data_IF_007094126714
#
_entry.id   IF_007094126714
#
_cell.length_a   1.000
_cell.length_b   1.000
_cell.length_c   1.000
_cell.angle_alpha   90.00
_cell.angle_beta   90.00
_cell.angle_gamma   90.00
#
_symmetry.space_group_name_H-M   'P 1'
#
loop_
_entity.id
_entity.type
_entity.pdbx_description
1 polymer ?
#
# COMPACT_ATOMS: atom_id res chain seq x y z
N UNK A 1 -71.07 6.25 4.43
CA UNK A 1 -69.69 6.27 4.88
C UNK A 1 -69.19 5.65 5.68
N UNK A 2 -67.72 5.06 4.94
CA UNK A 2 -67.06 4.15 5.70
C UNK A 2 -66.34 4.79 7.20
N UNK A 3 -65.91 4.60 7.85
CA UNK A 3 -65.04 5.41 8.73
C UNK A 3 -63.39 5.07 8.33
N UNK A 4 -62.70 5.86 8.28
CA UNK A 4 -61.37 6.35 7.78
C UNK A 4 -61.36 5.45 9.38
N UNK A 5 -60.13 4.46 9.17
CA UNK A 5 -59.28 3.97 10.07
C UNK A 5 -57.91 4.37 10.28
N UNK A 6 -57.96 5.87 10.98
CA UNK A 6 -56.82 6.26 11.34
C UNK A 6 -56.10 5.58 12.06
N UNK A 7 -55.32 4.63 11.68
CA UNK A 7 -54.28 3.48 12.33
C UNK A 7 -53.50 4.47 13.03
N UNK A 8 -53.17 5.31 14.53
CA UNK A 8 -52.09 5.52 14.96
C UNK A 8 -50.62 4.57 15.07
N UNK A 9 -49.54 5.12 14.48
CA UNK A 9 -48.48 4.37 14.28
C UNK A 9 -47.69 4.71 15.73
N UNK A 10 -48.14 3.67 16.35
CA UNK A 10 -47.36 3.10 17.59
C UNK A 10 -45.78 3.12 17.16
N UNK A 11 -44.95 3.99 17.86
CA UNK A 11 -43.33 4.29 17.90
C UNK A 11 -42.58 3.11 18.93
N UNK A 12 -42.93 1.68 18.92
CA UNK A 12 -42.53 0.90 19.52
C UNK A 12 -41.32 1.02 20.25
N UNK A 13 -40.99 1.93 21.09
CA UNK A 13 -39.47 2.07 22.13
C UNK A 13 -38.69 0.72 22.57
N UNK A 14 -37.90 -0.12 21.58
CA UNK A 14 -37.01 -1.08 21.96
C UNK A 14 -36.08 -0.67 22.76
N UNK A 15 -35.24 -1.93 22.95
CA UNK A 15 -34.78 -1.68 24.12
C UNK A 15 -33.15 -1.00 24.07
N UNK A 16 -32.89 -0.91 22.50
CA UNK A 16 -31.71 -0.25 22.09
C UNK A 16 -31.84 1.25 22.01
N UNK A 17 -33.55 1.65 21.61
CA UNK A 17 -33.97 3.22 21.84
C UNK A 17 -33.51 3.70 22.81
N UNK A 18 -34.03 2.84 24.58
CA UNK A 18 -34.03 2.92 25.93
C UNK A 18 -32.89 3.00 25.91
N UNK A 19 -31.10 1.91 25.79
CA UNK A 19 -30.12 3.08 25.98
C UNK A 19 -29.59 4.04 25.24
N UNK A 20 -29.66 4.09 23.74
CA UNK A 20 -29.19 4.94 23.46
C UNK A 20 -29.85 6.60 23.39
N UNK A 21 -30.96 6.99 24.43
CA UNK A 21 -31.19 7.73 24.96
C UNK A 21 -31.01 8.56 26.52
N UNK A 22 -30.15 7.62 26.96
CA UNK A 22 -29.26 7.25 27.93
C UNK A 22 -28.01 8.48 28.43
N UNK A 23 -28.27 9.19 28.95
CA UNK A 23 -27.26 10.30 29.29
C UNK A 23 -25.90 9.63 28.82
N UNK A 24 -24.80 9.54 27.85
CA UNK A 24 -23.57 8.95 27.09
C UNK A 24 -24.48 7.90 26.31
N UNK A 25 -25.85 7.96 26.15
CA UNK A 25 -25.90 7.10 25.20
C UNK A 25 -26.05 7.29 23.76
N UNK A 26 -25.20 6.61 22.67
CA UNK A 26 -25.26 6.71 21.52
C UNK A 26 -26.22 6.19 20.44
N UNK A 27 -27.04 6.76 19.62
CA UNK A 27 -27.85 6.21 18.85
C UNK A 27 -27.13 5.69 17.70
N UNK A 28 -27.78 4.66 16.94
CA UNK A 28 -26.98 3.88 15.54
C UNK A 28 -26.61 5.03 14.99
N UNK A 29 -27.10 5.65 14.63
CA UNK A 29 -27.11 6.70 13.54
C UNK A 29 -25.78 7.87 14.04
N UNK A 30 -25.76 8.31 15.20
CA UNK A 30 -24.47 8.61 16.10
C UNK A 30 -22.94 7.61 15.83
N UNK A 31 -23.24 6.47 16.44
CA UNK A 31 -21.84 5.36 16.28
C UNK A 31 -21.72 5.16 14.93
N UNK A 32 -22.60 5.09 13.59
CA UNK A 32 -21.97 5.04 12.24
C UNK A 32 -21.19 6.09 12.05
N UNK A 33 -22.03 7.28 12.29
CA UNK A 33 -21.20 8.78 12.01
C UNK A 33 -19.66 8.72 12.93
N UNK A 34 -19.45 8.22 13.92
CA UNK A 34 -18.12 8.10 14.33
C UNK A 34 -17.30 7.04 13.42
N UNK A 35 -17.78 5.76 13.85
CA UNK A 35 -17.29 4.69 12.52
C UNK A 35 -16.63 5.30 11.71
N UNK A 36 -17.32 5.91 11.13
CA UNK A 36 -17.12 6.76 9.18
C UNK A 36 -16.20 7.49 9.33
N UNK A 37 -16.22 8.14 10.61
CA UNK A 37 -14.86 10.08 10.83
C UNK A 37 -13.85 8.65 11.12
N UNK A 38 -13.59 7.69 11.87
CA UNK A 38 -12.62 6.80 12.57
C UNK A 38 -11.96 6.35 11.39
N UNK A 39 -12.99 5.30 10.58
CA UNK A 39 -12.16 4.94 9.11
C UNK A 39 -11.39 5.97 8.41
N UNK A 40 -12.33 6.99 8.04
CA UNK A 40 -11.82 8.32 7.13
C UNK A 40 -10.62 8.57 7.51
N UNK A 41 -10.04 9.26 8.94
CA UNK A 41 -8.88 9.80 9.51
C UNK A 41 -8.25 8.09 9.34
N UNK A 42 -8.40 7.32 9.39
CA UNK A 42 -7.14 5.70 9.35
C UNK A 42 -6.64 6.21 8.09
N UNK A 43 -7.69 5.96 7.04
CA UNK A 43 -7.38 5.98 5.69
C UNK A 43 -6.53 7.28 4.84
N UNK A 44 -6.66 8.23 5.98
CA UNK A 44 -5.94 9.21 5.49
C UNK A 44 -4.49 8.99 6.24
N UNK A 45 -4.53 9.00 7.04
CA UNK A 45 -3.30 8.30 7.66
C UNK A 45 -2.64 7.47 7.63
N UNK A 46 -3.10 5.98 6.31
CA UNK A 46 -2.40 5.29 6.07
C UNK A 46 -1.61 5.94 4.68
N UNK A 47 -2.52 6.76 3.70
CA UNK A 47 -2.53 7.37 2.35
C UNK A 47 -0.99 8.28 3.04
N UNK A 48 -1.01 9.24 3.68
CA UNK A 48 0.25 9.69 4.46
C UNK A 48 1.19 8.76 4.74
N UNK A 49 1.11 8.06 5.39
CA UNK A 49 2.46 6.63 5.59
C UNK A 49 3.16 6.49 4.32
N UNK A 50 2.03 5.85 3.40
CA UNK A 50 2.59 5.35 1.93
C UNK A 50 3.33 6.64 1.14
N UNK A 51 2.88 7.85 1.37
CA UNK A 51 2.99 8.63 1.04
C UNK A 51 4.91 9.01 1.02
N UNK A 52 5.02 9.09 2.49
CA UNK A 52 6.23 8.80 3.45
C UNK A 52 7.49 7.73 2.98
N UNK A 53 6.73 7.10 2.77
CA UNK A 53 7.76 5.35 3.06
C UNK A 53 7.87 5.38 1.41
N UNK A 54 7.02 5.55 0.31
CA UNK A 54 7.82 5.80 -0.80
C UNK A 54 8.37 6.76 -1.33
N UNK A 55 8.30 8.40 -0.60
CA UNK A 55 9.14 9.61 -1.15
C UNK A 55 10.50 9.03 -0.54
N UNK A 56 10.78 8.42 0.84
CA UNK A 56 12.12 8.14 1.02
C UNK A 56 12.65 6.99 0.36
N UNK A 57 12.08 6.03 -0.61
CA UNK A 57 12.69 5.22 -1.07
C UNK A 57 12.84 5.46 -2.36
N UNK A 58 12.08 6.17 -3.17
CA UNK A 58 12.50 7.09 -4.34
C UNK A 58 13.76 7.92 -4.25
N UNK A 59 14.04 8.52 -3.12
CA UNK A 59 14.97 9.40 -2.98
C UNK A 59 16.47 8.85 -2.93
N UNK A 60 16.27 7.79 -2.38
CA UNK A 60 17.44 6.74 -1.95
C UNK A 60 17.54 5.83 -3.19
N UNK A 61 16.84 5.58 -4.18
CA UNK A 61 17.54 5.01 -5.28
C UNK A 61 17.86 5.80 -6.70
N UNK A 62 16.93 6.79 -6.33
CA UNK A 62 17.76 8.08 -7.43
C UNK A 62 19.03 8.51 -7.12
N UNK A 63 19.60 8.18 -5.75
CA UNK A 63 20.80 8.68 -5.33
C UNK A 63 21.47 7.64 -5.14
N UNK A 64 21.49 6.58 -5.32
CA UNK A 64 21.74 5.44 -4.86
C UNK A 64 23.23 4.96 -4.59
N UNK A 65 23.04 4.78 -3.31
CA UNK A 65 23.82 4.29 -2.37
C UNK A 65 23.87 2.84 -1.12
N UNK A 66 24.72 2.22 -1.93
CA UNK A 66 24.92 0.66 -1.29
C UNK A 66 24.68 1.13 0.47
N UNK A 67 25.18 1.29 1.04
CA UNK A 67 25.20 1.32 2.46
C UNK A 67 24.17 2.05 3.29
N UNK A 68 22.89 2.22 2.33
CA UNK A 68 21.48 2.22 2.71
C UNK A 68 20.96 1.25 2.35
N UNK A 69 21.16 0.19 1.67
CA UNK A 69 20.47 -0.81 0.89
C UNK A 69 19.65 -1.41 1.81
N UNK A 70 19.52 -1.72 2.80
CA UNK A 70 18.76 -2.24 4.21
C UNK A 70 18.07 -1.56 4.56
N UNK A 71 18.09 -0.28 4.66
CA UNK A 71 17.28 1.10 5.19
C UNK A 71 15.75 0.82 3.81
N UNK A 72 16.57 1.02 2.84
CA UNK A 72 15.70 0.75 1.16
C UNK A 72 14.66 -0.35 1.96
N UNK A 73 15.33 -1.78 2.04
CA UNK A 73 14.51 -2.45 2.17
C UNK A 73 13.33 -2.69 2.98
N UNK A 74 13.60 -1.74 4.42
CA UNK A 74 12.49 -1.01 5.38
C UNK A 74 11.57 -0.83 4.55
N UNK A 75 12.03 0.25 3.21
CA UNK A 75 10.74 1.35 3.03
C UNK A 75 10.11 0.88 2.00
N UNK A 76 10.77 -0.41 1.25
CA UNK A 76 10.19 -1.19 0.42
C UNK A 76 8.86 -1.66 1.19
N UNK A 77 9.16 -2.45 2.21
CA UNK A 77 8.36 -3.82 2.96
C UNK A 77 7.42 -2.64 3.35
N UNK A 78 7.55 -1.58 4.22
CA UNK A 78 6.69 -0.56 4.65
C UNK A 78 5.80 -0.20 3.56
N UNK A 79 6.08 0.04 2.04
CA UNK A 79 5.09 0.45 1.00
C UNK A 79 4.45 -0.21 0.65
N UNK A 80 4.87 -1.90 0.33
CA UNK A 80 4.20 -2.98 -0.23
C UNK A 80 3.06 -3.08 0.85
N UNK A 81 2.95 -3.02 2.23
CA UNK A 81 2.67 -3.62 3.33
C UNK A 81 1.17 -2.08 3.13
N UNK A 82 1.53 -1.42 3.05
CA UNK A 82 0.57 0.13 3.08
C UNK A 82 -0.10 0.18 1.84
N UNK A 83 0.45 -0.37 0.71
CA UNK A 83 -0.27 0.22 -0.34
C UNK A 83 -0.96 -1.10 -0.45
N UNK A 84 -0.63 -2.24 0.20
CA UNK A 84 -1.78 -3.60 -0.14
C UNK A 84 -2.97 -3.40 0.73
N UNK A 85 -2.93 -2.71 2.03
CA UNK A 85 -4.15 -2.49 2.62
C UNK A 85 -4.82 -1.08 2.18
N UNK A 86 -3.91 -0.39 0.94
CA UNK A 86 -5.01 0.88 0.66
C UNK A 86 -5.55 0.29 -0.87
N UNK A 87 -5.33 -0.62 -0.99
CA UNK A 87 -5.67 -1.70 -2.41
C UNK A 87 -5.01 -0.91 -3.78
N UNK A 88 -3.82 -0.14 -3.14
CA UNK A 88 -2.66 -0.06 -4.17
C UNK A 88 -2.38 -0.80 -5.11
N UNK A 89 -2.58 -1.71 -5.95
CA UNK A 89 -1.78 -3.04 -6.33
C UNK A 89 -0.77 -3.42 -7.42
N UNK A 90 -0.82 -2.15 -8.33
CA UNK A 90 0.56 -2.14 -8.94
C UNK A 90 1.29 -1.26 -7.98
N UNK A 91 1.19 -0.60 -7.16
CA UNK A 91 2.73 0.18 -5.94
C UNK A 91 3.10 -1.27 -5.40
N UNK A 92 2.32 -2.01 -4.74
CA UNK A 92 2.37 -3.26 -4.16
C UNK A 92 3.46 -4.01 -4.75
N UNK A 93 3.42 -4.40 -5.95
CA UNK A 93 4.21 -4.82 -6.35
C UNK A 93 5.14 -4.34 -6.96
N UNK A 94 5.41 -3.24 -8.08
CA UNK A 94 6.68 -2.62 -7.96
C UNK A 94 7.46 -2.52 -6.74
N UNK A 95 6.87 -2.38 -5.49
CA UNK A 95 7.70 -2.13 -3.75
C UNK A 95 7.94 -3.81 -3.94
N UNK A 96 7.42 -4.34 -3.76
CA UNK A 96 7.83 -6.36 -4.12
C UNK A 96 9.09 -6.10 -4.49
N UNK A 97 9.27 -6.10 -5.77
CA UNK A 97 10.24 -6.36 -6.92
C UNK A 97 11.58 -5.31 -6.31
N UNK A 98 10.97 -4.04 -5.94
CA UNK A 98 12.24 -3.28 -5.60
C UNK A 98 12.67 -4.00 -3.90
N UNK A 99 11.85 -4.64 -3.33
CA UNK A 99 12.18 -5.12 -1.78
C UNK A 99 13.60 -6.68 -2.48
N UNK A 100 12.51 -7.00 -3.52
CA UNK A 100 13.69 -8.46 -3.63
C UNK A 100 14.99 -7.69 -3.96
N UNK A 101 14.90 -6.57 -5.13
CA UNK A 101 16.27 -6.66 -5.42
C UNK A 101 17.03 -6.17 -4.74
N UNK A 102 16.68 -5.37 -3.77
CA UNK A 102 17.60 -4.60 -2.35
C UNK A 102 18.14 -5.62 -1.30
N UNK A 103 16.96 -6.61 -0.63
CA UNK A 103 17.72 -7.62 -0.47
C UNK A 103 18.43 -8.51 -0.75
N UNK A 104 18.58 -8.60 -2.17
CA UNK A 104 19.69 -9.60 -2.85
C UNK A 104 20.97 -8.75 -2.67
N UNK A 105 20.87 -6.82 -2.81
CA UNK A 105 21.86 -6.61 -2.26
C UNK A 105 22.59 -6.97 -0.78
N UNK A 106 21.47 -6.92 -0.18
CA UNK A 106 21.87 -6.52 1.35
C UNK A 106 22.39 -8.26 1.59
N UNK A 107 21.89 -9.19 1.35
CA UNK A 107 21.92 -10.78 2.12
C UNK A 107 23.11 -11.34 1.20
N UNK A 108 22.74 -11.06 -0.25
CA UNK A 108 23.60 -12.25 -1.36
C UNK A 108 24.89 -11.22 -2.08
N UNK A 109 24.86 -9.91 -1.36
CA UNK A 109 25.84 -9.21 -1.95
C UNK A 109 25.66 -8.72 -3.62
N UNK A 110 24.35 -9.18 -4.04
CA UNK A 110 24.08 -8.43 -5.56
C UNK A 110 24.86 -7.56 -5.98
N UNK A 111 25.49 -6.60 -7.05
CA UNK A 111 25.38 -5.88 -7.65
C UNK A 111 24.57 -4.95 -8.74
N UNK A 112 23.91 -3.93 -7.80
CA UNK A 112 22.96 -2.86 -8.20
C UNK A 112 23.34 -2.23 -8.80
N UNK A 113 23.46 -1.69 -10.26
CA UNK A 113 23.93 -0.45 -10.51
C UNK A 113 23.43 1.07 -10.17
N UNK A 114 23.71 2.41 -10.64
CA UNK A 114 22.51 2.91 -10.20
C UNK A 114 21.76 3.90 -11.35
N UNK A 115 21.63 3.08 -12.66
CA UNK A 115 20.95 3.09 -13.39
C UNK A 115 19.55 2.05 -13.41
N UNK A 116 20.23 0.96 -12.52
CA UNK A 116 18.80 0.31 -12.70
C UNK A 116 18.03 0.46 -10.93
N UNK A 117 18.63 1.27 -10.01
CA UNK A 117 17.87 1.70 -8.99
C UNK A 117 16.97 2.95 -9.68
N UNK A 118 17.22 3.76 -10.49
CA UNK A 118 16.92 4.77 -11.17
C UNK A 118 16.04 4.07 -12.24
N UNK A 119 15.29 2.23 -12.57
CA UNK A 119 14.72 2.47 -12.92
C UNK A 119 13.47 1.52 -11.81
N UNK A 120 14.01 1.65 -10.90
CA UNK A 120 13.00 1.09 -9.76
C UNK A 120 12.21 2.16 -9.37
N UNK A 121 12.92 3.46 -8.99
CA UNK A 121 12.32 4.90 -8.62
C UNK A 121 11.62 5.05 -9.92
N UNK A 122 11.89 4.64 -10.73
CA UNK A 122 10.70 5.64 -11.99
C UNK A 122 9.44 5.03 -11.97
N UNK A 123 9.39 3.35 -12.34
CA UNK A 123 8.12 3.01 -11.83
C UNK A 123 7.90 3.38 -10.22
N UNK A 124 8.31 2.98 -9.52
CA UNK A 124 7.20 3.68 -7.99
C UNK A 124 6.62 4.62 -8.47
N UNK A 125 7.54 5.72 -8.67
CA UNK A 125 7.08 7.18 -8.96
C UNK A 125 5.56 7.05 -9.87
N UNK A 126 5.99 6.38 -11.35
CA UNK A 126 4.81 5.80 -11.99
C UNK A 126 3.77 5.39 -11.23
N UNK A 127 3.62 4.58 -10.60
CA UNK A 127 2.67 3.73 -9.60
C UNK A 127 2.14 4.22 -8.15
N UNK A 128 2.72 5.61 -8.11
CA UNK A 128 2.06 6.26 -7.38
C UNK A 128 0.92 7.42 -8.21
N UNK A 129 0.83 7.36 -9.26
CA UNK A 129 0.14 8.39 -10.00
C UNK A 129 -1.58 7.48 -10.22
N UNK A 130 -2.32 8.70 -9.98
CA UNK A 130 -4.04 8.16 -9.51
C UNK A 130 -4.53 7.61 -11.19
N UNK A 131 -3.62 7.46 -11.86
CA UNK A 131 -4.24 6.76 -12.97
C UNK A 131 -4.23 4.92 -12.80
N UNK A 132 -2.87 4.65 -11.88
CA UNK A 132 -2.44 3.13 -11.46
C UNK A 132 -3.43 2.85 -10.12
N UNK A 133 -4.23 3.61 -9.69
CA UNK A 133 -4.93 3.27 -8.88
C UNK A 133 -5.93 1.88 -8.76
N UNK A 134 -5.98 1.40 -8.10
CA UNK A 134 -7.16 0.05 -8.45
C UNK A 134 -6.33 -1.36 -8.32
N UNK A 135 -7.08 -2.56 -8.26
CA UNK A 135 -6.44 -3.67 -8.60
C UNK A 135 -6.44 -4.22 -10.20
N UNK A 136 -6.82 -3.75 -10.63
CA UNK A 136 -6.05 -4.30 -12.47
C UNK A 136 -4.90 -4.20 -12.94
N UNK A 137 -3.78 -5.39 -12.99
CA UNK A 137 -2.69 -5.25 -13.19
C UNK A 137 -2.72 -5.74 -14.57
N UNK A 138 -3.71 -5.78 -15.67
CA UNK A 138 -3.24 -6.28 -16.76
C UNK A 138 -2.78 -5.20 -17.43
N UNK A 139 -3.49 -4.13 -17.46
CA UNK A 139 -2.38 -2.98 -18.33
C UNK A 139 -1.32 -2.26 -18.43
N UNK A 140 -0.65 -3.23 -16.92
CA UNK A 140 0.61 -2.87 -16.42
C UNK A 140 1.62 -4.22 -16.76
N UNK A 141 1.11 -5.20 -16.77
CA UNK A 141 1.76 -6.96 -17.48
C UNK A 141 3.24 -6.68 -18.03
N UNK A 142 3.49 -5.58 -18.95
CA UNK A 142 5.11 -5.41 -19.70
C UNK A 142 5.53 -5.00 -18.60
N UNK A 143 5.57 -3.68 -17.99
CA UNK A 143 6.05 -3.31 -16.94
C UNK A 143 6.50 -3.99 -15.97
N UNK A 144 5.36 -5.00 -15.15
CA UNK A 144 6.11 -6.00 -14.14
C UNK A 144 6.94 -6.96 -14.76
N UNK A 145 6.73 -7.54 -16.00
CA UNK A 145 7.42 -8.24 -16.07
C UNK A 145 9.07 -7.82 -16.49
N UNK A 146 9.18 -6.59 -17.36
CA UNK A 146 10.51 -5.62 -16.98
C UNK A 146 11.48 -6.16 -15.72
N UNK A 147 10.29 -5.24 -14.67
CA UNK A 147 10.70 -5.19 -13.75
C UNK A 147 11.24 -6.44 -13.43
N UNK A 148 10.52 -7.82 -13.24
CA UNK A 148 10.84 -9.11 -12.72
C UNK A 148 12.28 -10.11 -13.62
N UNK A 149 12.33 -9.63 -15.13
CA UNK A 149 13.57 -9.86 -15.89
C UNK A 149 14.76 -8.69 -15.51
N UNK A 150 14.47 -7.46 -14.99
CA UNK A 150 15.66 -6.51 -13.93
C UNK A 150 16.22 -7.44 -12.50
N UNK A 151 15.15 -7.78 -11.99
CA UNK A 151 15.22 -7.90 -10.74
C UNK A 151 16.00 -9.90 -10.91
N UNK A 152 16.20 -10.41 -11.66
CA UNK A 152 16.31 -11.91 -11.96
C UNK A 152 17.90 -11.25 -12.18
N UNK A 153 18.05 -10.69 -13.29
CA UNK A 153 19.27 -10.01 -13.89
C UNK A 153 20.42 -9.81 -12.78
N UNK A 154 19.78 -8.78 -11.55
CA UNK A 154 20.57 -8.57 -10.36
C UNK A 154 20.93 -9.60 -10.09
N UNK A 155 20.13 -10.52 -9.41
CA UNK A 155 20.01 -11.68 -8.54
C UNK A 155 21.24 -12.86 -9.31
N UNK A 156 20.85 -12.55 -10.58
CA UNK A 156 21.69 -13.66 -11.29
C UNK A 156 23.29 -13.55 -11.06
N UNK A 157 23.90 -12.33 -10.73
CA UNK A 157 25.27 -11.63 -10.62
C UNK A 157 25.89 -12.46 -10.05
N UNK A 158 24.85 -12.61 -8.47
CA UNK A 158 25.65 -13.56 -7.58
C UNK A 158 26.35 -14.95 -7.82
N UNK A 159 25.38 -15.14 -8.66
CA UNK A 159 25.64 -16.72 -9.29
C UNK A 159 26.65 -16.47 -9.85
N UNK A 160 27.03 -15.54 -10.62
CA UNK A 160 28.21 -15.40 -12.01
C UNK A 160 29.32 -15.00 -11.46
N UNK A 161 29.50 -14.17 -9.99
CA UNK A 161 30.83 -13.64 -9.33
C UNK A 161 31.17 -14.60 -8.14
N UNK A 162 30.08 -15.59 -8.07
CA UNK A 162 30.36 -17.07 -7.16
C UNK A 162 31.00 -17.87 -8.22
N UNK A 163 31.19 -17.70 -8.95
CA UNK A 163 31.79 -18.98 -10.07
C UNK A 163 33.21 -18.56 -10.50
N UNK A 164 33.00 -17.29 -11.00
CA UNK A 164 34.53 -16.54 -11.21
C UNK A 164 35.59 -16.84 -10.10
N UNK A 165 35.34 -16.53 -8.75
CA UNK A 165 36.02 -16.91 -7.69
C UNK A 165 36.24 -18.12 -7.65
N UNK A 166 36.14 -19.24 -8.30
CA UNK A 166 36.34 -20.58 -8.03
C UNK A 166 37.85 -20.88 -9.02
#
# INVERSE_FOLDING_TARGET
MPNEENGRLVAVKTKFYREAVRPGGINRSGANMASDRSVRAMKADVEKQITTAVSALLALLRNWDVGQAAQGCTWAALTRDLAGLAGLHLLTEVAMHSFDCLDAVVIDGAEMRPKEAACYADALAFAQQDQCRGSDLAPFEPLLSDLERLTSRVIGRVAATAKAAR
#
